data_IF_333692521962
#
_entry.id   IF_333692521962
#
_cell.length_a   1.000
_cell.length_b   1.000
_cell.length_c   1.000
_cell.angle_alpha   90.00
_cell.angle_beta   90.00
_cell.angle_gamma   90.00
#
_symmetry.space_group_name_H-M   'P 1'
#
loop_
_entity.id
_entity.type
_entity.pdbx_description
1 polymer ?
#
# COMPACT_ATOMS: atom_id res chain seq x y z
N UNK A 1 -21.51 -1.52 -17.56
CA UNK A 1 -21.25 -2.84 -16.19
C UNK A 1 -20.06 -2.34 -15.37
N UNK A 2 -19.80 -1.80 -14.20
CA UNK A 2 -18.82 -1.53 -13.60
C UNK A 2 -18.03 -3.13 -13.17
N UNK A 3 -16.45 -2.84 -13.44
CA UNK A 3 -16.09 -3.74 -13.57
C UNK A 3 -15.05 -3.60 -12.29
N UNK A 4 -14.69 -4.38 -11.27
CA UNK A 4 -13.94 -3.82 -9.78
C UNK A 4 -12.91 -4.96 -9.72
N UNK A 5 -11.73 -4.29 -9.86
CA UNK A 5 -10.50 -5.22 -9.41
C UNK A 5 -10.46 -4.94 -7.56
N UNK A 6 -9.78 -6.52 -7.54
CA UNK A 6 -10.03 -6.50 -5.81
C UNK A 6 -8.62 -7.40 -5.34
N UNK A 7 -7.67 -7.06 -6.27
CA UNK A 7 -5.94 -7.47 -6.21
C UNK A 7 -5.84 -6.45 -6.96
N UNK A 8 -5.67 -5.01 -6.89
CA UNK A 8 -5.05 -3.68 -7.12
C UNK A 8 -3.76 -3.42 -6.55
N UNK A 9 -2.00 -4.04 -6.46
CA UNK A 9 -1.48 -3.39 -5.46
C UNK A 9 -1.08 -1.55 -5.43
N UNK A 10 -0.77 -0.79 -4.48
CA UNK A 10 -0.60 0.17 -4.31
C UNK A 10 0.54 0.55 -3.82
N UNK A 11 1.46 2.04 -3.33
CA UNK A 11 2.45 2.02 -2.88
C UNK A 11 2.29 3.44 -2.67
N UNK A 12 1.33 3.64 -1.72
CA UNK A 12 1.00 5.66 -1.56
C UNK A 12 2.17 6.31 -1.07
N UNK A 13 2.45 7.52 -1.67
CA UNK A 13 3.43 7.89 -2.09
C UNK A 13 4.38 8.49 -0.49
N UNK A 14 3.34 9.20 0.64
CA UNK A 14 3.59 9.35 1.54
C UNK A 14 4.43 8.57 2.21
N UNK A 15 4.03 7.45 2.31
CA UNK A 15 4.17 5.91 2.90
C UNK A 15 5.64 5.35 2.15
N UNK A 16 5.74 5.53 1.06
CA UNK A 16 7.29 4.90 0.22
C UNK A 16 8.03 5.99 0.76
N UNK A 17 7.97 6.85 0.85
CA UNK A 17 9.00 8.15 1.01
C UNK A 17 9.34 7.90 2.73
N UNK A 18 8.52 7.62 3.50
CA UNK A 18 8.78 7.03 4.72
C UNK A 18 9.39 5.60 5.05
N UNK A 19 9.06 4.91 3.92
CA UNK A 19 9.34 3.38 4.09
C UNK A 19 11.21 3.43 3.26
N UNK A 20 11.09 3.82 2.14
CA UNK A 20 12.30 4.38 1.79
C UNK A 20 13.12 4.44 2.16
N UNK A 21 13.65 5.27 3.46
CA UNK A 21 13.98 6.24 4.31
C UNK A 21 14.13 4.62 5.67
N UNK A 22 13.78 4.66 5.78
CA UNK A 22 13.80 3.30 7.37
C UNK A 22 14.08 1.99 6.65
N UNK A 23 13.92 1.55 5.30
CA UNK A 23 14.36 0.44 4.62
C UNK A 23 15.92 0.39 4.60
N UNK A 24 16.32 1.60 4.18
CA UNK A 24 17.94 2.30 3.94
C UNK A 24 18.58 1.53 5.55
N UNK A 25 18.01 2.10 6.66
CA UNK A 25 18.24 1.56 7.93
C UNK A 25 18.52 0.05 8.46
N UNK A 26 17.46 -0.05 8.17
CA UNK A 26 16.81 -1.51 8.64
C UNK A 26 17.35 -2.82 7.96
N UNK A 27 17.12 -3.07 6.32
CA UNK A 27 17.34 -4.01 5.68
C UNK A 27 18.95 -3.73 4.67
N UNK A 28 19.55 -5.32 4.98
CA UNK A 28 20.50 -5.48 3.92
C UNK A 28 20.96 -4.84 2.71
N UNK A 29 22.23 -4.22 2.09
CA UNK A 29 22.03 -3.50 0.64
C UNK A 29 21.47 -4.47 -0.47
N UNK A 30 21.51 -5.85 -0.70
CA UNK A 30 20.96 -6.52 -1.75
C UNK A 30 19.21 -6.75 -1.67
N UNK A 31 18.57 -6.97 -0.47
CA UNK A 31 17.47 -7.09 0.04
C UNK A 31 16.62 -5.21 -0.28
N UNK A 32 17.48 -4.23 0.11
CA UNK A 32 16.71 -3.30 -0.53
C UNK A 32 16.58 -2.78 -1.53
N UNK A 33 17.85 -3.39 -2.29
CA UNK A 33 17.86 -3.54 -3.89
C UNK A 33 17.05 -4.31 -4.57
N UNK A 34 16.27 -5.26 -4.37
CA UNK A 34 15.81 -6.38 -4.61
C UNK A 34 14.08 -5.59 -4.78
N UNK A 35 13.55 -4.65 -3.17
CA UNK A 35 12.68 -3.77 -3.12
C UNK A 35 12.97 -2.76 -4.43
N UNK A 36 13.69 -2.05 -4.51
CA UNK A 36 13.83 -0.63 -5.15
C UNK A 36 13.73 -0.94 -6.47
N UNK A 37 13.75 -1.79 -6.92
CA UNK A 37 14.50 -2.13 -8.41
C UNK A 37 13.43 -3.46 -8.38
N UNK A 38 13.08 -3.71 -8.28
CA UNK A 38 11.89 -5.14 -8.56
C UNK A 38 10.95 -5.06 -8.39
N UNK A 39 10.48 -3.87 -7.58
CA UNK A 39 9.28 -3.84 -7.56
C UNK A 39 8.88 -1.93 -7.57
N UNK A 40 9.68 -1.29 -6.67
CA UNK A 40 9.06 -0.04 -6.15
C UNK A 40 9.38 0.92 -7.70
N UNK A 41 9.81 0.59 -8.48
CA UNK A 41 10.23 1.22 -9.71
C UNK A 41 10.27 0.32 -11.02
N UNK A 42 9.72 -0.70 -10.59
CA UNK A 42 9.43 -2.02 -11.76
C UNK A 42 8.08 -1.41 -12.65
N UNK A 43 7.10 -0.91 -11.71
CA UNK A 43 5.84 -0.30 -12.18
C UNK A 43 5.49 0.54 -11.97
N UNK A 44 5.35 2.22 -12.63
CA UNK A 44 4.93 2.98 -12.50
C UNK A 44 3.71 4.05 -11.86
N UNK A 45 2.71 2.79 -12.68
CA UNK A 45 1.08 2.29 -11.99
C UNK A 45 1.39 1.97 -10.10
N UNK A 46 2.52 1.67 -9.62
CA UNK A 46 2.69 1.17 -8.30
C UNK A 46 2.12 2.77 -7.19
N UNK A 47 3.06 3.78 -7.41
CA UNK A 47 3.70 5.06 -6.89
C UNK A 47 3.05 6.13 -7.63
N UNK A 48 2.94 6.27 -9.13
CA UNK A 48 1.94 7.40 -9.50
C UNK A 48 0.58 6.93 -10.41
N UNK A 49 0.01 7.83 -9.82
CA UNK A 49 -1.62 7.83 -10.06
C UNK A 49 -1.72 7.99 -11.31
N UNK A 50 -1.36 9.05 -12.42
CA UNK A 50 -1.59 9.62 -13.38
C UNK A 50 -1.18 8.14 -14.32
N UNK A 51 0.15 7.38 -13.80
CA UNK A 51 0.69 6.18 -14.55
C UNK A 51 -0.66 5.24 -14.47
N UNK A 52 -0.92 4.81 -13.59
CA UNK A 52 -1.93 4.64 -12.78
C UNK A 52 -3.54 4.31 -13.61
N UNK A 53 -3.66 5.79 -14.33
CA UNK A 53 -5.09 6.16 -14.82
C UNK A 53 -5.00 5.98 -15.99
N UNK A 54 -3.88 6.25 -16.76
CA UNK A 54 -3.63 5.72 -18.04
C UNK A 54 -3.74 4.10 -18.01
N UNK A 55 -2.87 3.17 -17.15
CA UNK A 55 -3.15 2.16 -17.21
C UNK A 55 -4.71 1.45 -17.74
N UNK A 56 -5.47 2.25 -16.73
CA UNK A 56 -6.71 1.61 -16.20
C UNK A 56 -7.73 1.97 -17.29
N UNK A 57 -7.65 3.15 -18.28
CA UNK A 57 -8.49 3.76 -19.13
C UNK A 57 -9.26 2.78 -20.03
N UNK A 58 -8.19 1.83 -20.57
CA UNK A 58 -8.81 1.30 -21.67
C UNK A 58 -10.16 0.35 -21.07
N UNK A 59 -10.28 0.02 -19.84
CA UNK A 59 -11.31 -0.62 -19.04
C UNK A 59 -12.24 0.32 -18.71
N UNK A 60 -12.28 1.55 -19.32
CA UNK A 60 -13.78 2.27 -18.81
C UNK A 60 -14.13 2.34 -17.94
N UNK A 61 -15.73 1.69 -17.33
CA UNK A 61 -16.05 1.67 -15.71
C UNK A 61 -15.37 0.33 -15.21
N UNK A 62 -14.71 1.05 -14.49
CA UNK A 62 -13.50 0.22 -13.60
C UNK A 62 -13.60 0.64 -12.65
N UNK A 63 -13.01 0.13 -11.67
CA UNK A 63 -12.89 0.41 -9.95
C UNK A 63 -11.82 -0.79 -9.72
N UNK A 64 -11.94 -0.20 -8.30
CA UNK A 64 -10.50 -1.08 -7.95
C UNK A 64 -10.60 -0.53 -5.88
N UNK A 65 -10.50 -2.09 -5.44
CA UNK A 65 -10.25 -1.88 -4.24
C UNK A 65 -8.41 -2.11 -3.60
N UNK A 66 -7.87 -1.12 -3.13
CA UNK A 66 -6.43 -1.01 -3.32
C UNK A 66 -6.00 -1.85 -2.26
N UNK A 67 -4.32 -2.57 -2.74
CA UNK A 67 -3.74 -3.85 -1.60
C UNK A 67 -2.37 -2.78 -1.50
N UNK A 68 -1.87 -2.78 -0.47
CA UNK A 68 -0.27 -2.08 0.02
C UNK A 68 -0.04 -3.47 -0.99
N UNK A 69 1.31 -3.05 -1.92
CA UNK A 69 2.41 -3.70 -2.05
C UNK A 69 2.99 -4.17 -1.38
N UNK A 70 4.35 -5.16 -1.45
CA UNK A 70 5.65 -5.52 -1.08
C UNK A 70 6.03 -4.24 -0.34
N UNK A 71 7.51 -4.23 0.46
CA UNK A 71 7.98 -5.65 1.23
C UNK A 71 6.66 -6.40 2.17
N UNK A 72 5.93 -7.13 2.55
CA UNK A 72 5.13 -7.35 3.97
C UNK A 72 5.38 -6.49 4.94
N UNK A 73 4.45 -5.98 5.38
CA UNK A 73 4.75 -4.84 7.06
C UNK A 73 5.27 -5.84 7.90
N UNK A 74 5.37 -7.14 8.05
CA UNK A 74 6.45 -7.69 9.17
C UNK A 74 7.73 -7.68 8.71
N UNK A 75 8.25 -7.68 7.36
CA UNK A 75 9.30 -7.35 7.42
C UNK A 75 10.40 -6.75 7.22
N UNK A 76 9.49 -5.19 7.32
CA UNK A 76 9.90 -4.22 7.85
C UNK A 76 11.06 -3.88 8.87
N UNK A 77 10.30 -4.31 9.87
CA UNK A 77 10.81 -4.47 11.10
C UNK A 77 10.19 -5.07 12.82
N UNK A 78 10.35 -4.52 14.06
CA UNK A 78 10.14 -5.08 14.83
C UNK A 78 8.51 -4.66 14.83
N UNK A 79 7.44 -5.41 16.28
CA UNK A 79 6.15 -5.21 15.94
C UNK A 79 5.93 -3.35 16.18
N UNK A 80 6.16 -2.70 16.56
CA UNK A 80 6.15 -0.99 16.83
C UNK A 80 6.14 -0.55 15.51
N UNK A 81 7.34 -0.91 15.24
CA UNK A 81 7.66 -0.42 13.70
C UNK A 81 6.26 -1.11 12.59
N UNK A 82 5.99 -2.16 12.82
CA UNK A 82 5.20 -2.82 11.52
C UNK A 82 3.55 -2.13 11.67
N UNK A 83 3.21 -1.74 13.00
CA UNK A 83 2.13 -1.37 13.33
C UNK A 83 2.12 -0.03 13.00
N UNK A 84 3.18 1.02 13.35
CA UNK A 84 3.55 2.31 12.74
C UNK A 84 3.03 2.68 11.24
N UNK A 85 3.95 1.83 10.56
CA UNK A 85 3.98 1.75 8.91
C UNK A 85 2.33 1.14 8.56
N UNK A 86 1.89 0.06 8.88
CA UNK A 86 0.20 0.07 9.02
C UNK A 86 -0.43 0.94 9.14
N UNK A 87 -0.50 1.83 9.91
CA UNK A 87 -1.53 2.99 10.11
C UNK A 87 -0.85 3.72 9.20
N UNK A 88 -0.01 4.28 8.69
CA UNK A 88 0.46 4.97 7.68
C UNK A 88 0.07 4.78 6.33
N UNK A 89 0.30 3.44 5.89
CA UNK A 89 -0.33 3.20 4.83
C UNK A 89 -1.83 3.40 4.62
N UNK A 90 -2.36 2.47 5.94
CA UNK A 90 -3.39 2.65 5.87
C UNK A 90 -4.53 3.74 5.66
N UNK A 91 -4.30 4.79 6.50
CA UNK A 91 -4.61 6.31 6.30
C UNK A 91 -4.12 6.67 4.97
N UNK A 92 -3.20 6.69 4.11
CA UNK A 92 -2.93 7.49 3.14
C UNK A 92 -4.26 6.46 1.87
N UNK A 93 -4.17 5.15 2.35
CA UNK A 93 -4.94 4.56 0.96
C UNK A 93 -6.59 4.67 1.53
N UNK A 94 -6.92 4.80 2.88
CA UNK A 94 -7.87 5.98 3.32
C UNK A 94 -8.80 7.27 2.36
N UNK A 95 -7.49 7.62 2.36
CA UNK A 95 -6.95 9.27 1.64
C UNK A 95 -7.22 9.23 0.22
N UNK A 96 -6.99 7.78 -0.21
CA UNK A 96 -6.91 7.80 -1.71
C UNK A 96 -8.34 7.18 -2.09
N UNK A 97 -8.92 6.80 -1.29
CA UNK A 97 -10.17 6.53 -1.87
C UNK A 97 -11.27 7.26 -1.61
N UNK A 98 -11.12 7.85 -0.40
CA UNK A 98 -12.23 9.56 -0.01
C UNK A 98 -12.22 11.02 -1.66
N UNK A 99 -10.24 10.82 -1.94
CA UNK A 99 -9.94 11.97 -2.67
C UNK A 99 -11.11 10.86 -4.20
N UNK A 100 -10.91 10.12 -4.73
CA UNK A 100 -10.99 9.21 -5.66
C UNK A 100 -12.20 8.07 -5.68
N UNK A 101 -13.66 8.11 -5.39
CA UNK A 101 -14.05 6.83 -4.97
C UNK A 101 -15.17 6.79 -6.44
N UNK A 102 -14.79 7.11 -7.21
CA UNK A 102 -15.01 6.67 -8.71
C UNK A 102 -14.11 6.12 -9.36
N UNK A 103 -12.71 5.82 -8.81
CA UNK A 103 -11.70 4.82 -9.10
C UNK A 103 -11.30 4.04 -8.51
N UNK A 104 -11.38 4.29 -7.09
CA UNK A 104 -11.19 3.30 -5.75
C UNK A 104 -12.64 3.23 -5.09
N UNK A 105 -12.74 1.79 -4.94
CA UNK A 105 -13.93 1.52 -3.93
C UNK A 105 -13.79 1.09 -2.43
N UNK A 106 -12.41 0.78 -2.13
CA UNK A 106 -12.43 0.50 -1.13
C UNK A 106 -10.69 0.20 -0.39
N UNK A 107 -9.99 -0.40 0.47
CA UNK A 107 -8.69 -1.08 0.71
C UNK A 107 -8.78 -1.75 1.18
N UNK A 108 -7.91 -3.17 1.16
CA UNK A 108 -7.53 -4.38 1.66
C UNK A 108 -6.77 -3.83 3.23
N UNK A 109 -7.15 -3.58 4.43
CA UNK A 109 -6.19 -2.86 5.48
C UNK A 109 -4.86 -3.97 5.60
N UNK A 110 -4.04 -3.05 5.38
CA UNK A 110 -2.66 -3.83 6.03
C UNK A 110 -2.29 -4.39 7.54
N UNK A 111 -2.28 -5.14 7.89
CA UNK A 111 -2.13 -5.44 9.46
C UNK A 111 -0.55 -6.00 9.70
N UNK A 112 -0.38 -5.24 10.83
CA UNK A 112 1.09 -5.74 11.45
C UNK A 112 1.06 -6.91 12.36
N UNK A 113 1.01 -8.07 11.26
CA UNK A 113 1.01 -9.55 11.37
C UNK A 113 1.71 -10.11 12.52
N UNK A 114 2.76 -9.73 12.85
CA UNK A 114 4.13 -9.68 14.25
C UNK A 114 3.23 -9.26 15.51
N UNK A 115 2.36 -8.70 15.76
CA UNK A 115 1.78 -8.64 16.80
C UNK A 115 0.00 -8.46 16.85
N UNK A 116 -0.54 -9.66 17.07
CA UNK A 116 -1.95 -9.88 17.24
C UNK A 116 -2.54 -8.82 17.82
N UNK A 117 -2.03 -8.56 19.06
CA UNK A 117 -3.43 -6.95 19.48
C UNK A 117 -3.17 -5.60 18.65
N UNK A 118 -1.94 -5.39 18.14
CA UNK A 118 -1.91 -4.37 17.58
C UNK A 118 -2.91 -4.35 15.76
N UNK A 119 -2.65 -5.69 15.21
CA UNK A 119 -3.42 -6.14 14.50
C UNK A 119 -5.02 -5.80 14.71
N UNK A 120 -5.39 -6.51 15.68
CA UNK A 120 -7.01 -6.12 16.25
C UNK A 120 -7.30 -5.11 16.30
N UNK A 121 -6.21 -3.87 16.86
CA UNK A 121 -6.49 -2.60 16.93
C UNK A 121 -6.48 -1.98 15.69
N UNK A 122 -5.88 -2.31 14.53
CA UNK A 122 -5.64 -1.56 13.65
C UNK A 122 -6.93 -2.22 12.26
N UNK A 123 -7.28 -3.45 12.76
CA UNK A 123 -8.24 -3.84 12.00
C UNK A 123 -9.84 -2.85 12.47
N UNK A 124 -10.32 -2.93 13.80
CA UNK A 124 -10.94 -2.51 13.96
C UNK A 124 -11.10 -0.79 13.67
N UNK A 125 -9.74 -0.22 13.66
CA UNK A 125 -9.66 1.08 13.12
C UNK A 125 -9.88 1.14 11.46
N UNK A 126 -9.97 0.41 10.99
CA UNK A 126 -9.94 0.01 9.63
C UNK A 126 -11.43 0.63 8.74
N UNK A 127 -12.19 -0.39 9.58
CA UNK A 127 -13.42 -0.40 9.31
C UNK A 127 -14.54 0.01 9.47
N UNK A 128 -14.28 0.91 10.53
CA UNK A 128 -14.82 1.94 11.24
C UNK A 128 -15.23 3.56 10.56
#
# INVERSE_FOLDING_TARGET
>A
MRRIDAFAHILPSRYLVRLERHLKQAMAPAQLRYYREGVFRYDEALTDLDARWRAVEPFGDYSQVLVLAVPPIEEIGPPTIAAEFAALANDEMAELVQTHPDRFVGFAAALPLNDTEASLRELDRAVA
#
